data_IF_214130793895
#
_entry.id   IF_214130793895
#
_cell.length_a   1.000
_cell.length_b   1.000
_cell.length_c   1.000
_cell.angle_alpha   90.00
_cell.angle_beta   90.00
_cell.angle_gamma   90.00
#
_symmetry.space_group_name_H-M   'P 1'
#
loop_
_entity.id
_entity.type
_entity.pdbx_description
1 polymer ?
#
# COMPACT_ATOMS: atom_id res chain seq x y z
N UNK A 1 -15.41 21.74 54.76
CA UNK A 1 -15.90 20.41 53.67
C UNK A 1 -15.19 20.80 52.59
N UNK A 2 -14.02 19.42 52.32
CA UNK A 2 -13.74 19.95 51.18
C UNK A 2 -14.11 18.93 50.12
N UNK A 3 -14.96 18.98 49.01
CA UNK A 3 -15.36 18.10 48.13
C UNK A 3 -14.52 18.15 46.91
N UNK A 4 -13.49 16.88 46.81
CA UNK A 4 -12.94 15.86 45.76
C UNK A 4 -13.36 15.43 44.73
N UNK A 5 -13.38 16.42 43.60
CA UNK A 5 -13.35 16.19 42.33
C UNK A 5 -13.04 15.20 41.60
N UNK A 6 -13.34 13.85 41.81
CA UNK A 6 -12.50 12.50 40.91
C UNK A 6 -12.83 12.96 39.74
N UNK A 7 -11.54 13.19 38.65
CA UNK A 7 -11.90 13.34 37.49
C UNK A 7 -11.52 11.58 36.78
N UNK A 8 -12.31 11.40 36.31
CA UNK A 8 -12.19 9.73 35.82
C UNK A 8 -12.10 10.27 34.44
N UNK A 9 -10.63 9.90 34.31
CA UNK A 9 -9.89 9.65 32.80
C UNK A 9 -10.10 8.38 31.96
N UNK A 10 -11.52 8.62 31.25
CA UNK A 10 -11.59 7.68 30.25
C UNK A 10 -10.40 7.21 29.64
N UNK A 11 -10.04 6.17 29.65
CA UNK A 11 -9.08 5.95 29.00
C UNK A 11 -9.95 4.90 27.73
N UNK A 12 -10.05 6.24 26.20
CA UNK A 12 -10.53 5.38 25.27
C UNK A 12 -9.51 4.59 24.61
N UNK A 13 -9.83 3.25 25.34
CA UNK A 13 -8.57 2.29 24.61
C UNK A 13 -9.51 1.99 22.70
N UNK A 14 -8.76 2.90 21.90
CA UNK A 14 -8.96 2.67 20.42
C UNK A 14 -8.89 1.04 20.44
N UNK A 15 -9.87 0.36 20.26
CA UNK A 15 -9.77 -1.18 19.79
C UNK A 15 -9.58 -0.79 18.44
N UNK A 16 -8.26 -0.91 17.62
CA UNK A 16 -8.06 -0.82 15.97
C UNK A 16 -9.09 -1.98 15.50
N UNK A 17 -10.52 -1.98 15.03
CA UNK A 17 -10.73 -2.51 13.96
C UNK A 17 -9.67 -3.08 13.08
N UNK A 18 -9.61 -4.22 12.92
CA UNK A 18 -8.37 -4.86 11.91
C UNK A 18 -9.06 -4.73 10.47
N UNK A 19 -8.39 -4.06 9.18
CA UNK A 19 -9.07 -3.48 8.47
C UNK A 19 -8.93 -2.06 7.25
N UNK A 20 -9.29 -1.89 6.69
CA UNK A 20 -8.80 -0.43 5.69
C UNK A 20 -9.19 0.61 6.57
N UNK A 21 -8.76 1.59 7.56
CA UNK A 21 -8.92 3.08 7.90
C UNK A 21 -10.18 3.89 6.98
N UNK A 22 -10.54 4.96 7.42
CA UNK A 22 -11.63 5.52 6.49
C UNK A 22 -10.48 6.29 5.31
N UNK A 23 -9.76 6.93 6.43
CA UNK A 23 -8.55 7.32 4.85
C UNK A 23 -7.85 6.60 3.78
N UNK A 24 -7.78 5.68 4.39
CA UNK A 24 -7.10 4.41 3.45
C UNK A 24 -8.41 3.62 2.39
N UNK A 25 -9.67 3.82 2.93
CA UNK A 25 -10.58 3.44 1.61
C UNK A 25 -10.75 4.69 0.82
N UNK A 26 -11.25 5.93 1.76
CA UNK A 26 -10.88 7.04 0.66
C UNK A 26 -9.99 7.07 -0.51
N UNK A 27 -8.65 6.75 -0.36
CA UNK A 27 -7.73 6.93 -1.37
C UNK A 27 -8.38 5.66 -2.31
N UNK A 28 -8.28 4.26 -1.61
CA UNK A 28 -8.73 2.97 -2.56
C UNK A 28 -10.25 3.51 -3.29
N UNK A 29 -11.11 4.01 -3.28
CA UNK A 29 -11.88 4.51 -4.21
C UNK A 29 -11.91 6.01 -4.82
N UNK A 30 -10.94 6.72 -4.60
CA UNK A 30 -10.75 8.06 -5.16
C UNK A 30 -10.57 8.24 -6.58
N UNK A 31 -11.58 9.10 -7.07
CA UNK A 31 -11.63 9.39 -8.64
C UNK A 31 -12.91 8.53 -9.26
N UNK A 32 -12.66 8.37 -10.47
CA UNK A 32 -13.60 7.64 -11.12
C UNK A 32 -13.17 6.59 -12.40
N UNK A 33 -13.25 5.67 -12.35
CA UNK A 33 -12.62 4.29 -13.26
C UNK A 33 -11.26 3.86 -11.95
N UNK A 34 -10.48 2.83 -12.94
CA UNK A 34 -9.75 1.90 -12.57
C UNK A 34 -8.43 2.65 -12.27
N UNK A 35 -7.60 3.47 -13.28
CA UNK A 35 -6.66 3.97 -12.98
C UNK A 35 -6.41 4.86 -11.41
N UNK A 36 -5.65 4.40 -10.57
CA UNK A 36 -5.10 5.64 -9.91
C UNK A 36 -3.84 6.61 -10.07
N UNK A 37 -3.92 7.30 -8.98
CA UNK A 37 -3.03 8.88 -8.94
C UNK A 37 -1.68 7.84 -8.87
N UNK A 38 -0.41 8.07 -9.20
CA UNK A 38 0.80 7.29 -8.49
C UNK A 38 1.62 8.83 -8.25
N UNK A 39 1.98 8.61 -7.53
CA UNK A 39 2.69 9.25 -6.40
C UNK A 39 4.00 9.76 -6.88
N UNK A 40 4.46 11.07 -7.08
CA UNK A 40 5.80 11.45 -7.92
C UNK A 40 7.24 11.97 -6.83
N UNK A 41 8.09 11.66 -7.19
CA UNK A 41 9.23 12.23 -6.38
C UNK A 41 9.38 13.81 -6.49
N UNK A 42 8.90 14.46 -7.67
CA UNK A 42 8.94 15.88 -8.26
C UNK A 42 8.06 16.86 -7.02
N UNK A 43 6.84 15.84 -6.59
CA UNK A 43 6.29 16.64 -5.76
C UNK A 43 6.55 16.48 -4.40
N UNK A 44 6.45 17.66 -3.48
CA UNK A 44 7.04 17.24 -2.42
C UNK A 44 6.26 16.80 -1.21
N UNK A 45 4.99 16.52 -1.58
CA UNK A 45 4.06 16.08 -0.46
C UNK A 45 4.07 14.23 -0.39
N UNK A 46 4.29 13.87 -2.04
CA UNK A 46 4.38 12.64 -2.39
C UNK A 46 5.68 12.30 -2.15
N UNK A 47 6.60 12.87 -2.26
CA UNK A 47 8.04 12.37 -2.00
C UNK A 47 8.08 12.06 -0.26
N UNK A 48 7.50 12.80 0.53
CA UNK A 48 7.35 13.25 2.44
C UNK A 48 6.67 11.78 2.37
N UNK A 49 5.31 11.18 1.66
CA UNK A 49 4.39 10.25 1.99
C UNK A 49 5.89 8.95 1.20
N UNK A 50 6.09 8.77 0.30
CA UNK A 50 6.85 7.93 -0.46
C UNK A 50 7.80 7.10 0.52
N UNK A 51 8.46 7.99 1.72
CA UNK A 51 9.71 8.23 2.23
C UNK A 51 9.34 7.69 4.15
N UNK A 52 7.54 7.41 3.91
CA UNK A 52 7.13 6.91 5.95
C UNK A 52 7.25 5.49 5.67
N UNK A 53 7.53 4.79 6.58
CA UNK A 53 6.95 3.14 6.85
C UNK A 53 6.15 2.88 6.26
N UNK A 54 5.42 1.78 5.56
CA UNK A 54 4.64 1.18 5.22
C UNK A 54 4.38 -0.05 6.70
N UNK A 55 2.69 0.18 7.23
CA UNK A 55 2.71 -0.23 8.40
C UNK A 55 1.87 -1.60 7.02
N UNK A 56 2.24 -3.04 8.19
CA UNK A 56 1.42 -4.46 7.71
C UNK A 56 0.20 -4.44 7.55
N UNK A 57 -0.05 -5.48 6.45
CA UNK A 57 -1.49 -5.51 5.83
C UNK A 57 -2.09 -6.85 6.91
N UNK A 58 -2.81 -6.56 7.40
CA UNK A 58 -4.04 -7.18 8.41
C UNK A 58 -4.48 -8.16 7.85
N UNK A 59 -4.51 -9.66 8.62
CA UNK A 59 -5.58 -10.78 8.01
C UNK A 59 -6.85 -10.51 7.92
N UNK A 60 -7.24 -9.59 8.50
CA UNK A 60 -8.89 -8.96 8.28
C UNK A 60 -9.25 -8.25 6.94
N UNK A 61 -8.13 -8.05 6.53
CA UNK A 61 -7.91 -7.02 4.79
C UNK A 61 -8.02 -8.38 4.11
N UNK A 62 -7.54 -9.57 3.65
CA UNK A 62 -7.35 -10.34 2.64
C UNK A 62 -8.77 -11.24 2.72
N UNK A 63 -8.92 -11.55 1.54
CA UNK A 63 -10.42 -11.04 1.31
C UNK A 63 -11.49 -10.34 1.34
N UNK A 64 -11.44 -9.19 1.71
CA UNK A 64 -12.21 -8.16 1.70
C UNK A 64 -12.59 -7.53 0.52
N UNK A 65 -13.58 -6.65 -0.01
CA UNK A 65 -13.80 -6.02 -0.78
C UNK A 65 -12.98 -4.92 -1.28
N UNK A 66 -12.35 -4.24 -0.79
CA UNK A 66 -11.64 -3.01 -0.18
C UNK A 66 -10.09 -3.70 -1.10
N UNK A 67 -9.58 -4.75 -0.32
CA UNK A 67 -8.27 -5.52 -0.99
C UNK A 67 -8.96 -5.77 -2.53
N UNK A 68 -10.03 -6.44 -2.75
CA UNK A 68 -10.10 -6.55 -4.31
C UNK A 68 -9.98 -5.54 -5.36
N UNK A 69 -10.89 -4.49 -4.55
CA UNK A 69 -10.73 -3.15 -5.48
C UNK A 69 -9.40 -2.91 -5.24
N UNK A 70 -8.63 -2.63 -4.28
CA UNK A 70 -7.07 -2.01 -4.42
C UNK A 70 -6.36 -2.87 -5.48
N UNK A 71 -6.25 -4.48 -5.31
CA UNK A 71 -5.39 -5.19 -6.10
C UNK A 71 -6.16 -4.70 -8.22
N UNK A 72 -7.09 -4.80 -8.19
CA UNK A 72 -7.64 -4.54 -9.66
C UNK A 72 -7.17 -2.83 -10.33
N UNK A 73 -7.24 -2.06 -9.31
CA UNK A 73 -7.06 -0.60 -9.72
C UNK A 73 -5.71 -0.34 -9.56
N UNK A 74 -4.61 -1.00 -8.85
CA UNK A 74 -3.15 -1.23 -8.69
C UNK A 74 -2.80 -1.61 -10.60
N UNK A 75 -3.36 -2.38 -10.58
CA UNK A 75 -2.95 -3.79 -11.93
C UNK A 75 -3.73 -3.18 -12.88
N UNK A 76 -4.57 -2.31 -12.87
CA UNK A 76 -4.72 -0.94 -14.18
C UNK A 76 -3.90 0.05 -14.34
N UNK A 77 -3.52 0.56 -13.38
CA UNK A 77 -2.90 1.41 -13.13
C UNK A 77 -0.94 1.44 -13.90
N UNK A 78 -0.64 0.22 -13.28
CA UNK A 78 0.88 0.15 -13.43
C UNK A 78 0.27 -0.70 -15.04
N UNK A 79 -0.39 -1.07 -15.56
CA UNK A 79 -0.63 -1.75 -17.22
C UNK A 79 -0.75 0.07 -17.97
N UNK A 80 -1.43 0.72 -17.45
CA UNK A 80 -1.95 2.37 -18.16
C UNK A 80 -0.32 2.00 -18.80
N UNK A 81 -0.63 3.08 -20.11
CA UNK A 81 0.69 3.02 -21.14
C UNK A 81 1.11 4.33 -20.42
N UNK A 82 0.10 5.64 -19.80
CA UNK A 82 0.98 6.28 -18.77
C UNK A 82 1.95 6.01 -17.78
N UNK A 83 1.50 4.93 -17.32
CA UNK A 83 2.04 4.55 -15.48
C UNK A 83 3.26 3.12 -16.04
N UNK A 84 3.04 2.65 -17.73
CA UNK A 84 3.50 1.40 -18.06
C UNK A 84 5.49 1.11 -17.06
N UNK A 85 4.38 -0.43 -16.31
CA UNK A 85 5.66 -0.62 -15.06
C UNK A 85 5.87 -2.21 -14.69
N UNK A 86 6.88 -2.74 -14.24
CA UNK A 86 6.50 -4.34 -14.44
C UNK A 86 6.76 -4.71 -12.95
N UNK A 87 6.28 -3.54 -11.92
CA UNK A 87 5.41 -3.71 -10.70
C UNK A 87 5.38 -2.72 -10.11
N UNK A 88 4.51 -2.02 -8.70
CA UNK A 88 3.80 -1.11 -8.39
C UNK A 88 3.50 -1.57 -7.02
N UNK A 89 4.15 -0.95 -5.89
CA UNK A 89 4.11 -0.95 -4.58
C UNK A 89 2.81 -0.27 -4.37
N UNK A 90 2.02 -0.31 -3.05
CA UNK A 90 0.75 0.48 -2.55
C UNK A 90 1.21 1.79 -2.10
N UNK A 91 2.41 2.27 -1.66
CA UNK A 91 2.82 3.60 -1.24
C UNK A 91 2.67 4.95 -2.79
N UNK A 92 2.80 3.75 -3.82
CA UNK A 92 3.38 5.04 -5.37
C UNK A 92 1.76 5.27 -5.70
N UNK A 93 0.42 4.83 -4.87
CA UNK A 93 -0.52 5.35 -5.14
C UNK A 93 -1.37 5.13 -4.13
N UNK A 94 -0.56 6.10 -2.78
CA UNK A 94 -0.92 7.09 -1.59
C UNK A 94 -1.81 5.61 -0.33
N UNK A 95 -1.04 4.53 -0.28
CA UNK A 95 -1.43 4.27 0.56
C UNK A 95 -0.19 3.09 1.04
N UNK A 96 -0.03 3.56 2.55
CA UNK A 96 1.08 3.13 3.46
C UNK A 96 1.04 1.79 4.12
N UNK A 97 0.96 1.40 3.02
CA UNK A 97 1.09 -0.82 3.49
C UNK A 97 1.54 -1.68 2.59
N UNK A 98 2.53 -2.40 3.44
CA UNK A 98 2.92 -3.29 2.89
C UNK A 98 2.84 -4.31 1.56
N UNK A 99 2.35 -4.06 0.81
CA UNK A 99 1.70 -4.42 -0.81
C UNK A 99 2.34 -4.18 -1.92
N UNK A 100 2.77 -5.25 -2.51
CA UNK A 100 3.32 -4.73 -3.98
C UNK A 100 3.04 -6.24 -5.06
N UNK A 101 2.29 -5.43 -6.18
CA UNK A 101 2.52 -6.01 -7.17
C UNK A 101 3.39 -6.33 -8.27
N UNK A 102 3.74 -7.53 -8.78
CA UNK A 102 4.84 -7.76 -9.71
C UNK A 102 4.80 -8.55 -10.67
N UNK A 103 5.02 -8.19 -12.24
CA UNK A 103 4.98 -8.90 -13.12
C UNK A 103 6.02 -10.71 -13.14
N UNK A 104 5.36 -11.36 -13.69
CA UNK A 104 6.11 -12.64 -12.90
C UNK A 104 6.69 -13.32 -14.40
N UNK A 105 8.03 -12.56 -14.71
CA UNK A 105 9.02 -13.12 -16.18
C UNK A 105 9.53 -14.27 -16.09
N UNK A 106 9.07 -15.03 -14.88
CA UNK A 106 9.76 -16.63 -14.92
C UNK A 106 8.93 -17.82 -14.38
N UNK A 107 7.44 -17.12 -14.95
CA UNK A 107 5.98 -17.83 -15.08
C UNK A 107 5.58 -17.47 -16.59
N UNK A 108 5.05 -18.98 -17.42
CA UNK A 108 3.85 -18.98 -18.33
C UNK A 108 3.18 -17.42 -18.49
N UNK A 109 3.10 -16.91 -19.56
CA UNK A 109 2.29 -15.57 -20.20
C UNK A 109 2.56 -13.99 -18.50
N UNK A 110 3.49 -14.47 -18.29
CA UNK A 110 4.51 -13.39 -17.40
C UNK A 110 3.12 -12.56 -16.66
N UNK A 111 2.38 -13.37 -15.29
CA UNK A 111 1.21 -12.80 -14.87
C UNK A 111 1.66 -11.76 -13.81
N UNK A 112 0.77 -10.77 -13.69
CA UNK A 112 0.81 -9.70 -12.47
C UNK A 112 0.24 -10.63 -10.97
N UNK A 113 1.67 -10.80 -9.91
CA UNK A 113 1.37 -11.45 -8.72
C UNK A 113 1.09 -10.48 -7.76
N UNK A 114 0.69 -10.34 -6.80
CA UNK A 114 0.38 -9.52 -5.34
C UNK A 114 1.19 -10.22 -4.60
N UNK A 115 1.89 -9.51 -3.73
CA UNK A 115 2.62 -9.91 -2.46
C UNK A 115 2.44 -9.04 -1.38
N UNK A 116 1.82 -9.74 -0.60
CA UNK A 116 1.20 -8.87 0.69
C UNK A 116 2.46 -8.98 1.96
N UNK A 117 2.93 -7.95 2.37
CA UNK A 117 3.64 -8.37 4.14
C UNK A 117 5.19 -8.59 3.41
N UNK A 118 5.75 -8.59 2.44
CA UNK A 118 7.23 -9.07 1.95
C UNK A 118 8.12 -8.48 2.93
N UNK A 119 9.39 -9.34 2.91
CA UNK A 119 10.40 -9.21 3.61
C UNK A 119 11.64 -9.62 2.96
N UNK A 120 12.83 -8.39 3.64
CA UNK A 120 14.05 -9.44 2.47
C UNK A 120 14.38 -10.53 3.56
N UNK A 121 14.40 -11.73 3.50
CA UNK A 121 15.26 -12.80 4.36
C UNK A 121 16.72 -12.47 3.82
N UNK A 122 17.31 -12.86 2.93
CA UNK A 122 18.63 -12.73 2.53
C UNK A 122 19.44 -11.66 1.59
N UNK A 123 20.12 -10.91 1.96
CA UNK A 123 20.66 -10.43 0.75
C UNK A 123 22.18 -11.21 0.01
N UNK A 124 22.17 -11.17 -1.10
CA UNK A 124 23.88 -11.82 -1.56
C UNK A 124 24.55 -10.95 -2.00
N UNK A 125 25.72 -11.61 -1.63
CA UNK A 125 26.84 -10.63 -1.83
C UNK A 125 27.45 -10.28 -3.30
N UNK A 126 26.70 -10.96 -3.96
CA UNK A 126 27.26 -10.90 -5.74
C UNK A 126 26.37 -9.67 -6.34
N UNK A 127 26.87 -8.37 -6.38
CA UNK A 127 26.50 -7.94 -7.42
C UNK A 127 26.13 -8.22 -9.04
N UNK A 128 24.99 -7.95 -9.72
CA UNK A 128 25.05 -8.00 -11.10
C UNK A 128 24.61 -6.56 -11.52
N UNK A 129 25.19 -6.50 -12.42
CA UNK A 129 24.40 -4.92 -13.21
C UNK A 129 23.48 -5.71 -14.07
N UNK A 130 22.25 -4.93 -14.08
CA UNK A 130 21.15 -5.36 -14.06
C UNK A 130 19.85 -3.76 -14.67
N UNK A 131 19.47 -4.18 -15.79
CA UNK A 131 18.04 -2.56 -15.95
C UNK A 131 17.09 -2.95 -15.03
N UNK A 132 16.72 -1.65 -14.57
CA UNK A 132 15.45 -1.18 -13.85
C UNK A 132 14.35 -0.97 -14.75
N UNK A 133 13.60 -1.47 -14.76
CA UNK A 133 12.12 -0.81 -15.37
C UNK A 133 11.30 0.12 -14.19
N UNK A 134 11.53 1.06 -14.27
CA UNK A 134 10.91 2.17 -13.33
C UNK A 134 10.04 3.25 -14.36
#
# INVERSE_FOLDING_TARGET
>A
MKRFIAIIFSLVVFVGCGGFSRQEREVIYRGEGDIMQVMSIANREDSLLLRRVSEPMDEKMVGSEELATLCRRMLATVKDPANEGVGIAAPQVGLLRRMVAVQRFDKAGEPFEFFLNPEIIAMLSENKPGGEGC
#
